data_IF_611468781855
#
_entry.id   IF_611468781855
#
_cell.length_a   1.000
_cell.length_b   1.000
_cell.length_c   1.000
_cell.angle_alpha   90.00
_cell.angle_beta   90.00
_cell.angle_gamma   90.00
#
_symmetry.space_group_name_H-M   'P 1'
#
loop_
_entity.id
_entity.type
_entity.pdbx_description
1 polymer ?
#
# COMPACT_ATOMS: atom_id res chain seq x y z
N UNK A 1 3.20 -11.96 16.51
CA UNK A 1 1.94 -12.15 17.34
C UNK A 1 0.82 -11.13 17.45
N UNK A 2 -0.51 -11.15 17.15
CA UNK A 2 -0.78 -10.25 16.44
C UNK A 2 -2.33 -10.43 17.96
N UNK A 3 -2.33 -8.75 18.43
CA UNK A 3 -3.11 -8.67 19.57
C UNK A 3 -3.96 -7.67 19.43
N UNK A 4 -5.12 -7.84 20.21
CA UNK A 4 -6.51 -6.89 20.07
C UNK A 4 -6.21 -6.78 21.58
N UNK A 5 -6.73 -5.54 21.85
CA UNK A 5 -6.96 -4.46 23.34
C UNK A 5 -5.82 -5.86 24.54
N UNK A 6 -4.94 -5.80 23.67
CA UNK A 6 -3.64 -6.30 24.73
C UNK A 6 -3.42 -7.83 24.72
N UNK A 7 -4.72 -8.37 24.00
CA UNK A 7 -5.06 -10.17 24.39
C UNK A 7 -4.53 -10.66 22.52
N UNK A 8 -4.15 -12.06 23.04
CA UNK A 8 -3.62 -12.74 21.64
C UNK A 8 -4.65 -13.42 20.87
N UNK A 9 -4.59 -12.85 19.42
CA UNK A 9 -5.84 -13.29 18.56
C UNK A 9 -5.80 -14.81 18.20
N UNK A 10 -6.74 -15.73 19.39
CA UNK A 10 -7.03 -17.34 18.74
C UNK A 10 -7.45 -17.47 17.62
N UNK A 11 -7.04 -18.52 16.90
CA UNK A 11 -7.87 -19.09 15.86
C UNK A 11 -8.22 -20.75 16.69
N UNK A 12 -8.98 -20.72 17.27
CA UNK A 12 -9.28 -21.78 17.08
C UNK A 12 -10.73 -21.67 17.05
N UNK A 13 -11.24 -22.74 16.09
CA UNK A 13 -12.81 -22.97 15.91
C UNK A 13 -13.45 -23.33 16.63
N UNK A 14 -14.81 -22.35 16.50
CA UNK A 14 -15.80 -22.41 17.07
C UNK A 14 -16.43 -23.87 17.28
N UNK A 15 -15.84 -24.10 18.69
CA UNK A 15 -16.68 -24.74 19.36
C UNK A 15 -18.00 -24.80 20.30
N UNK A 16 -19.27 -25.04 19.49
CA UNK A 16 -20.67 -24.70 20.00
C UNK A 16 -20.89 -25.68 20.93
N UNK A 17 -20.92 -25.38 22.24
CA UNK A 17 -21.27 -26.21 23.25
C UNK A 17 -22.33 -27.24 22.99
N UNK A 18 -22.10 -28.81 22.93
CA UNK A 18 -22.90 -29.63 23.44
C UNK A 18 -21.99 -30.50 24.14
N UNK A 19 -22.61 -31.26 25.21
CA UNK A 19 -22.03 -31.83 26.13
C UNK A 19 -21.64 -33.11 25.90
N UNK A 20 -20.69 -33.83 25.89
CA UNK A 20 -20.63 -35.68 26.38
C UNK A 20 -19.38 -36.62 25.35
N UNK A 21 -18.85 -36.76 25.72
CA UNK A 21 -18.03 -38.29 25.85
C UNK A 21 -16.31 -37.98 25.16
N UNK A 22 -15.52 -37.83 26.16
CA UNK A 22 -14.33 -38.25 26.24
C UNK A 22 -14.12 -39.35 25.05
N UNK A 23 -13.17 -39.21 23.75
CA UNK A 23 -12.58 -40.89 23.04
C UNK A 23 -11.22 -39.93 22.65
N UNK A 24 -9.88 -40.78 23.22
CA UNK A 24 -9.09 -40.61 23.01
C UNK A 24 -8.25 -40.91 21.77
N UNK A 25 -7.77 -40.64 20.95
CA UNK A 25 -7.22 -41.06 19.60
C UNK A 25 -6.66 -39.93 18.45
N UNK A 26 -5.66 -39.69 18.27
CA UNK A 26 -4.60 -39.60 17.36
C UNK A 26 -5.21 -38.33 16.60
N UNK A 27 -4.75 -37.46 16.61
CA UNK A 27 -4.68 -35.89 15.60
C UNK A 27 -3.66 -35.21 15.63
N UNK A 28 -2.26 -36.20 14.93
CA UNK A 28 -1.18 -35.53 14.34
C UNK A 28 -1.70 -35.71 12.45
N UNK A 29 -2.50 -35.02 12.64
CA UNK A 29 -2.22 -34.25 10.74
C UNK A 29 -2.61 -32.70 10.27
N UNK A 30 -0.97 -32.79 10.08
CA UNK A 30 -0.83 -31.28 9.22
C UNK A 30 -1.87 -30.68 9.05
N UNK A 31 -2.58 -29.27 9.08
CA UNK A 31 -3.19 -28.56 8.29
C UNK A 31 -2.68 -27.26 8.18
N UNK A 32 -1.82 -27.33 7.35
CA UNK A 32 -0.79 -25.91 6.98
C UNK A 32 -1.80 -25.27 5.80
N UNK A 33 -2.80 -24.46 5.61
CA UNK A 33 -3.49 -24.12 5.10
C UNK A 33 -4.68 -22.81 5.49
N UNK A 34 -5.12 -22.66 6.23
CA UNK A 34 -6.22 -22.26 6.91
C UNK A 34 -6.00 -21.10 7.35
N UNK A 35 -5.21 -20.49 7.93
CA UNK A 35 -4.85 -19.56 8.97
C UNK A 35 -5.32 -18.23 8.69
N UNK A 36 -5.19 -17.52 7.13
CA UNK A 36 -5.57 -16.19 7.00
C UNK A 36 -6.60 -15.99 6.73
N UNK A 37 -7.61 -17.29 6.91
CA UNK A 37 -9.43 -16.62 6.31
C UNK A 37 -9.55 -16.68 7.36
N UNK A 38 -9.10 -17.99 8.48
CA UNK A 38 -9.75 -17.57 10.01
C UNK A 38 -9.65 -16.24 10.32
N UNK A 39 -8.31 -15.97 10.54
CA UNK A 39 -8.08 -14.56 11.00
C UNK A 39 -8.43 -13.02 10.56
N UNK A 40 -8.92 -13.20 9.29
CA UNK A 40 -9.76 -12.54 8.53
C UNK A 40 -11.55 -12.42 8.88
N UNK A 41 -11.90 -14.16 9.78
CA UNK A 41 -13.12 -13.80 10.13
C UNK A 41 -13.24 -13.78 11.33
N UNK A 42 -12.52 -13.93 11.69
CA UNK A 42 -12.15 -13.60 13.55
C UNK A 42 -12.53 -11.72 13.66
N UNK A 43 -11.42 -11.47 12.67
CA UNK A 43 -11.16 -9.50 13.18
C UNK A 43 -11.83 -9.21 12.27
N UNK A 44 -13.39 -9.29 11.38
CA UNK A 44 -14.25 -9.08 11.04
C UNK A 44 -15.35 -8.77 12.30
N UNK A 45 -15.31 -9.79 12.58
CA UNK A 45 -16.24 -10.46 13.89
C UNK A 45 -16.31 -9.15 15.46
N UNK A 46 -14.79 -8.69 15.48
CA UNK A 46 -14.18 -8.22 16.81
C UNK A 46 -15.00 -7.06 16.81
N UNK A 47 -16.11 -6.48 17.88
CA UNK A 47 -16.54 -5.67 18.06
C UNK A 47 -15.41 -3.94 18.54
N UNK A 48 -14.82 -4.10 19.16
CA UNK A 48 -13.90 -3.11 19.27
C UNK A 48 -13.17 -2.80 17.54
N UNK A 49 -12.45 -3.95 16.98
CA UNK A 49 -12.37 -3.30 15.78
C UNK A 49 -13.46 -3.00 14.40
N UNK A 50 -14.70 -3.12 14.76
CA UNK A 50 -16.03 -2.93 14.01
C UNK A 50 -16.03 -1.40 14.52
N UNK A 51 -16.02 -0.70 15.69
CA UNK A 51 -16.41 0.69 16.02
C UNK A 51 -14.93 1.18 15.84
N UNK A 52 -13.98 1.00 15.64
CA UNK A 52 -12.70 1.45 15.15
C UNK A 52 -13.31 2.06 13.93
N UNK A 53 -13.25 0.96 12.78
CA UNK A 53 -13.69 1.20 11.46
C UNK A 53 -14.74 2.20 11.07
N UNK A 54 -15.97 1.97 12.10
CA UNK A 54 -17.46 2.85 11.98
C UNK A 54 -16.24 3.71 12.15
N UNK A 55 -15.79 4.01 12.89
CA UNK A 55 -15.42 5.83 13.66
C UNK A 55 -14.90 6.39 12.31
N UNK A 56 -13.45 5.53 11.54
CA UNK A 56 -12.69 6.16 10.69
C UNK A 56 -13.52 6.52 9.19
N UNK A 57 -14.90 5.65 9.05
CA UNK A 57 -15.71 5.92 7.67
C UNK A 57 -16.52 7.37 8.68
N UNK A 58 -16.78 7.35 9.33
CA UNK A 58 -17.49 8.48 9.92
C UNK A 58 -17.01 9.83 9.93
N UNK A 59 -15.42 9.83 9.98
CA UNK A 59 -14.53 10.59 9.81
C UNK A 59 -14.50 11.68 8.65
N UNK A 60 -14.15 13.27 9.04
CA UNK A 60 -14.52 13.71 7.50
C UNK A 60 -13.13 13.68 6.50
N UNK A 61 -13.63 13.22 5.16
CA UNK A 61 -11.33 13.03 4.24
C UNK A 61 -10.91 14.35 4.74
N UNK A 62 -9.68 14.28 4.62
CA UNK A 62 -8.60 15.01 4.83
C UNK A 62 -8.41 15.46 3.32
N UNK A 63 -8.69 17.16 2.55
CA UNK A 63 -7.47 16.92 1.64
C UNK A 63 -6.74 17.55 1.67
N UNK A 64 -5.53 16.69 1.42
CA UNK A 64 -3.71 17.24 1.30
C UNK A 64 -3.46 17.55 0.03
N UNK A 65 -3.02 18.73 0.56
CA UNK A 65 -2.59 19.66 -0.61
C UNK A 65 -1.09 20.54 -0.24
N UNK A 66 -0.23 20.46 -1.37
CA UNK A 66 0.77 21.23 -1.36
C UNK A 66 0.43 22.78 -1.57
N UNK A 67 -0.03 23.73 -0.36
CA UNK A 67 -0.29 24.48 -0.18
C UNK A 67 0.05 26.22 -0.81
N UNK A 68 -0.80 26.66 -1.61
CA UNK A 68 -0.13 28.10 -2.51
C UNK A 68 0.42 28.68 -1.83
N UNK A 69 1.60 29.13 -2.77
CA UNK A 69 2.07 30.20 -3.13
C UNK A 69 1.45 31.67 -2.48
N UNK A 70 2.16 31.76 -1.08
CA UNK A 70 1.87 33.37 -0.51
C UNK A 70 0.62 33.27 1.23
N UNK A 71 0.19 31.75 1.90
CA UNK A 71 0.14 31.57 2.70
C UNK A 71 0.75 31.47 3.88
N UNK A 72 0.88 32.63 4.98
CA UNK A 72 2.03 32.67 6.19
C UNK A 72 2.01 30.75 6.78
N UNK A 73 0.98 30.04 6.78
CA UNK A 73 1.07 28.53 7.48
C UNK A 73 1.47 27.77 6.22
N UNK A 74 3.10 27.10 6.48
CA UNK A 74 3.94 26.24 6.54
C UNK A 74 3.09 25.24 6.04
N UNK A 75 2.48 24.36 4.68
CA UNK A 75 2.18 22.98 4.38
C UNK A 75 2.54 22.12 5.56
N UNK A 76 1.55 20.99 5.49
CA UNK A 76 2.27 20.44 6.96
C UNK A 76 3.66 19.16 6.04
N UNK A 77 4.67 18.89 6.41
CA UNK A 77 5.45 17.73 5.52
C UNK A 77 5.70 16.78 5.36
N UNK A 78 4.34 16.81 4.27
CA UNK A 78 4.06 14.96 4.21
C UNK A 78 4.97 14.38 3.47
N UNK A 79 4.70 13.45 3.17
CA UNK A 79 5.76 12.15 2.64
C UNK A 79 4.01 11.25 1.75
N UNK A 80 3.98 11.52 0.61
CA UNK A 80 2.76 10.10 -0.08
C UNK A 80 3.69 9.27 -0.62
N UNK A 81 2.83 8.23 -0.54
CA UNK A 81 3.45 6.66 -0.80
C UNK A 81 2.25 6.01 -2.45
N UNK A 82 3.00 5.74 -3.47
CA UNK A 82 2.69 4.49 -4.82
C UNK A 82 2.04 3.36 -4.21
N UNK A 83 1.46 3.02 -4.76
CA UNK A 83 1.13 1.40 -4.82
C UNK A 83 2.32 0.52 -5.24
N UNK A 84 2.62 0.22 -4.47
CA UNK A 84 3.87 -1.33 -4.08
C UNK A 84 4.98 -0.65 -3.48
N UNK A 85 4.50 0.97 -3.02
CA UNK A 85 5.66 1.54 -2.29
C UNK A 85 5.98 1.61 -0.65
N UNK A 86 6.60 1.59 0.03
CA UNK A 86 6.26 1.97 1.17
C UNK A 86 7.62 3.32 1.77
N UNK A 87 7.31 3.94 3.01
CA UNK A 87 7.65 5.00 3.91
C UNK A 87 8.15 4.80 4.97
N UNK A 88 9.12 4.74 5.54
CA UNK A 88 9.37 5.07 6.90
C UNK A 88 9.88 6.18 7.51
N UNK A 89 8.83 6.63 8.75
CA UNK A 89 8.91 8.62 8.55
C UNK A 89 9.55 8.41 10.29
N UNK A 90 9.92 9.28 10.88
CA UNK A 90 10.46 10.00 11.96
C UNK A 90 9.74 11.56 12.21
N UNK A 91 8.67 11.10 13.31
CA UNK A 91 7.90 12.31 13.58
C UNK A 91 8.60 13.40 13.87
N UNK A 92 10.01 13.51 14.12
CA UNK A 92 10.54 14.62 14.33
C UNK A 92 10.77 15.48 12.49
N UNK A 93 10.23 14.81 12.06
CA UNK A 93 10.62 15.39 10.51
C UNK A 93 9.52 15.33 9.02
N UNK A 94 8.66 14.53 9.56
CA UNK A 94 7.81 14.41 8.54
C UNK A 94 6.29 14.53 9.79
N UNK A 95 4.96 15.15 9.63
CA UNK A 95 4.18 15.32 10.19
C UNK A 95 3.39 14.73 9.70
N UNK A 96 2.83 14.54 8.25
CA UNK A 96 1.77 13.15 7.85
C UNK A 96 2.74 12.43 6.66
N UNK A 97 2.27 11.27 6.83
CA UNK A 97 2.39 10.11 5.85
C UNK A 97 1.19 9.33 5.48
N UNK A 98 0.65 9.14 3.72
CA UNK A 98 0.08 8.50 3.82
C UNK A 98 0.01 8.28 2.44
N UNK A 99 -1.20 7.77 1.98
CA UNK A 99 -1.71 6.79 0.30
C UNK A 99 -2.93 6.93 0.00
N UNK A 100 -3.29 7.32 -1.34
CA UNK A 100 -4.77 7.46 -1.99
C UNK A 100 -4.54 6.12 -2.93
N UNK A 101 -5.94 6.27 -3.68
CA UNK A 101 -6.09 5.41 -4.85
C UNK A 101 -5.62 4.02 -4.40
N UNK A 102 -6.34 3.44 -3.34
CA UNK A 102 -6.72 2.15 -2.55
C UNK A 102 -7.84 2.01 -2.94
N UNK A 103 -7.97 0.72 -4.17
CA UNK A 103 -9.04 0.37 -4.52
C UNK A 103 -9.08 -0.62 -4.41
N UNK A 104 -8.42 -2.14 -4.76
CA UNK A 104 -8.08 -3.53 -4.13
C UNK A 104 -6.95 -3.71 -3.46
N UNK A 105 -6.36 -2.89 -3.36
CA UNK A 105 -4.76 -3.03 -2.91
C UNK A 105 -5.59 -2.79 -1.09
N UNK A 106 -4.24 -2.65 -0.54
CA UNK A 106 -4.46 -2.04 1.13
C UNK A 106 -3.49 -1.85 1.33
N UNK A 107 -3.45 -0.40 2.66
CA UNK A 107 -2.62 -0.05 3.04
C UNK A 107 -2.32 -0.41 4.23
N UNK A 108 -1.12 -0.46 4.73
CA UNK A 108 -0.25 -1.26 6.06
C UNK A 108 0.34 -0.14 6.66
N UNK A 109 -0.10 0.16 7.63
CA UNK A 109 0.57 1.23 9.05
C UNK A 109 1.38 -0.01 9.81
N UNK A 110 2.34 0.81 10.04
CA UNK A 110 2.99 0.09 11.52
C UNK A 110 4.11 0.88 11.86
N UNK A 111 3.59 1.40 13.41
CA UNK A 111 4.04 2.27 14.05
C UNK A 111 4.71 2.08 14.98
N UNK A 112 6.01 2.27 15.63
CA UNK A 112 6.61 1.77 16.90
C UNK A 112 6.36 2.85 18.18
N UNK A 113 5.71 2.21 18.93
CA UNK A 113 4.94 3.10 20.04
C UNK A 113 5.72 3.35 21.27
N UNK A 114 7.19 3.32 20.95
CA UNK A 114 7.58 3.46 22.11
C UNK A 114 8.72 5.13 21.18
N UNK A 115 9.12 4.85 20.28
CA UNK A 115 9.85 6.23 19.49
C UNK A 115 9.10 6.86 18.12
N UNK A 116 7.89 5.92 18.07
CA UNK A 116 6.84 7.35 17.23
C UNK A 116 7.14 6.75 15.61
N UNK A 117 8.30 6.67 15.43
CA UNK A 117 8.89 5.83 14.08
C UNK A 117 7.72 5.04 13.48
N UNK A 118 7.28 5.73 12.31
CA UNK A 118 5.68 5.02 11.21
C UNK A 118 5.52 4.72 9.82
N UNK A 119 5.91 3.61 9.60
CA UNK A 119 5.95 2.71 8.55
C UNK A 119 4.33 2.75 8.14
N UNK A 120 4.31 3.25 6.44
CA UNK A 120 2.91 3.02 5.78
C UNK A 120 3.54 2.35 4.71
N UNK A 121 2.99 1.00 4.20
CA UNK A 121 2.90 0.61 2.54
C UNK A 121 1.63 0.34 1.80
N UNK A 122 1.32 0.71 0.58
CA UNK A 122 0.48 0.38 -0.24
C UNK A 122 0.85 -0.96 -0.90
N UNK A 123 0.29 -2.15 -0.25
CA UNK A 123 0.30 -3.14 -1.10
C UNK A 123 -0.38 -3.43 -2.11
N UNK A 124 0.14 -4.86 -3.00
CA UNK A 124 -1.30 -4.68 -4.03
C UNK A 124 -1.35 -6.14 -4.50
N UNK A 125 -0.46 -6.92 -3.70
CA UNK A 125 -0.30 -7.94 -4.21
C UNK A 125 0.31 -9.29 -3.07
N UNK A 126 0.10 -10.24 -2.78
CA UNK A 126 -0.04 -11.30 -1.61
C UNK A 126 1.23 -11.59 -1.70
N UNK A 127 2.63 -11.69 -2.78
CA UNK A 127 3.87 -12.05 -3.09
C UNK A 127 4.77 -10.88 -2.52
N UNK A 128 4.38 -9.82 -2.33
CA UNK A 128 5.20 -9.03 -1.68
C UNK A 128 5.15 -8.79 -0.31
N UNK A 129 3.83 -9.13 0.62
CA UNK A 129 4.14 -9.03 1.41
C UNK A 129 4.80 -9.59 2.48
N UNK A 130 5.43 -10.39 1.99
CA UNK A 130 6.52 -11.01 3.36
C UNK A 130 7.64 -10.64 3.71
N UNK A 131 8.18 -10.36 2.42
CA UNK A 131 9.36 -9.06 1.68
C UNK A 131 9.27 -7.87 2.01
N UNK A 132 7.95 -7.44 2.06
CA UNK A 132 7.71 -6.22 2.44
C UNK A 132 7.64 -5.38 3.77
N UNK A 133 6.63 -6.37 4.57
CA UNK A 133 7.10 -6.60 6.00
C UNK A 133 8.00 -6.30 6.68
N UNK A 134 9.08 -7.68 6.39
CA UNK A 134 10.29 -7.33 6.45
C UNK A 134 10.96 -6.16 7.00
N UNK A 135 10.95 -5.48 5.41
CA UNK A 135 11.47 -4.22 5.34
C UNK A 135 11.10 -3.28 5.90
N UNK A 136 9.54 -3.08 6.24
CA UNK A 136 9.26 -2.07 7.12
C UNK A 136 9.32 -2.25 8.61
N UNK A 137 9.41 -3.24 8.93
CA UNK A 137 9.99 -3.46 10.37
C UNK A 137 11.50 -3.17 10.81
N UNK A 138 12.39 -3.57 9.36
CA UNK A 138 13.52 -3.31 10.05
C UNK A 138 14.06 -1.76 10.23
N UNK A 139 13.56 -1.10 9.59
CA UNK A 139 13.52 0.41 9.87
C UNK A 139 12.73 1.02 11.02
N UNK A 140 12.01 0.12 11.68
CA UNK A 140 11.11 1.06 12.63
C UNK A 140 12.00 0.39 13.87
N UNK A 141 13.36 0.03 14.12
CA UNK A 141 14.02 -0.14 15.05
C UNK A 141 13.73 -1.52 16.07
N UNK A 142 14.80 -2.17 16.57
CA UNK A 142 14.67 -3.16 17.50
C UNK A 142 14.68 -3.16 19.28
N UNK A 143 13.86 -2.60 19.27
CA UNK A 143 13.85 -2.01 20.75
C UNK A 143 12.79 -2.84 21.74
N UNK A 144 12.55 -4.32 21.29
CA UNK A 144 11.06 -4.95 21.78
C UNK A 144 9.68 -4.84 22.15
N UNK A 145 9.49 -3.31 21.61
CA UNK A 145 8.31 -2.39 21.91
C UNK A 145 7.36 -3.04 20.85
N UNK A 146 5.88 -3.53 21.33
CA UNK A 146 5.14 -3.15 20.93
C UNK A 146 4.79 -2.36 19.60
N UNK A 147 4.52 -2.83 18.33
CA UNK A 147 3.84 -2.06 17.31
C UNK A 147 2.46 -1.47 16.73
N UNK A 148 1.96 -0.35 17.10
CA UNK A 148 0.79 -0.42 16.72
C UNK A 148 0.61 -0.34 14.36
N UNK A 149 -0.90 -1.32 14.61
CA UNK A 149 -0.87 -1.87 13.21
C UNK A 149 -2.65 -1.25 12.97
N UNK A 150 -2.44 -0.43 11.41
CA UNK A 150 -3.32 -0.32 10.86
C UNK A 150 -3.81 -0.84 9.45
N UNK A 151 -4.80 -1.96 9.36
CA UNK A 151 -4.73 -1.85 7.72
C UNK A 151 -6.65 -1.59 7.03
N UNK A 152 -5.96 -0.46 6.21
CA UNK A 152 -7.30 0.00 5.59
C UNK A 152 -6.89 -0.24 3.96
N UNK A 153 -8.37 0.08 3.27
CA UNK A 153 -8.96 -0.41 2.06
C UNK A 153 -9.11 -1.94 1.33
N UNK A 154 -8.91 -1.88 0.25
CA UNK A 154 -9.35 -3.29 -0.19
C UNK A 154 -10.94 -2.99 -0.04
N UNK A 155 -11.80 -3.59 -0.62
CA UNK A 155 -12.81 -4.19 -0.51
C UNK A 155 -13.56 -5.07 -0.90
N UNK A 156 -14.98 -5.88 -0.64
CA UNK A 156 -15.44 -7.34 -1.51
C UNK A 156 -15.70 -6.95 -2.96
N UNK A 157 -14.50 -7.01 -3.45
CA UNK A 157 -13.93 -7.26 -4.98
C UNK A 157 -14.52 -8.23 -5.39
N UNK A 158 -14.83 -8.15 -7.11
CA UNK A 158 -15.41 -9.61 -7.57
C UNK A 158 -14.03 -9.03 -8.52
N UNK A 159 -13.31 -11.30 -8.75
CA UNK A 159 -12.46 -10.75 -9.95
C UNK A 159 -12.88 -10.57 -11.42
N UNK A 160 -12.78 -9.62 -12.12
CA UNK A 160 -13.11 -9.29 -13.37
C UNK A 160 -12.27 -10.00 -14.25
N UNK A 161 -11.12 -10.73 -14.44
CA UNK A 161 -10.43 -11.30 -15.03
C UNK A 161 -10.67 -12.88 -14.95
N UNK A 162 -11.46 -13.14 -16.33
CA UNK A 162 -11.63 -14.64 -16.27
C UNK A 162 -10.48 -15.55 -16.95
N UNK A 163 -9.94 -16.46 -15.89
CA UNK A 163 -9.27 -16.94 -16.07
C UNK A 163 -9.48 -18.51 -16.87
N UNK A 164 -9.48 -18.35 -17.99
CA UNK A 164 -9.35 -20.05 -18.92
C UNK A 164 -8.38 -20.88 -18.08
N UNK A 165 -9.43 -21.46 -17.27
CA UNK A 165 -8.76 -23.10 -16.70
C UNK A 165 -9.57 -23.89 -17.38
N UNK A 166 -8.62 -24.84 -18.35
CA UNK A 166 -8.76 -25.91 -18.91
C UNK A 166 -8.90 -27.15 -17.71
N UNK A 167 -9.89 -27.27 -17.48
CA UNK A 167 -10.67 -27.83 -16.37
C UNK A 167 -12.21 -27.60 -15.43
N UNK A 168 -13.40 -28.46 -16.05
CA UNK A 168 -14.31 -28.18 -15.40
C UNK A 168 -14.98 -28.24 -14.13
N UNK A 169 -14.62 -26.90 -13.60
CA UNK A 169 -14.43 -26.54 -12.11
C UNK A 169 -14.92 -25.52 -12.13
N UNK A 170 -16.29 -24.48 -12.45
CA UNK A 170 -16.34 -23.08 -12.07
C UNK A 170 -16.70 -22.70 -10.02
N UNK A 171 -14.79 -22.64 -9.89
CA UNK A 171 -14.83 -22.47 -8.88
C UNK A 171 -14.85 -20.52 -8.95
N UNK A 172 -15.88 -19.96 -8.23
CA UNK A 172 -15.89 -18.38 -8.39
C UNK A 172 -14.68 -17.71 -7.63
N UNK A 173 -14.11 -17.17 -8.98
CA UNK A 173 -12.66 -16.37 -8.79
C UNK A 173 -12.89 -15.53 -7.45
N UNK A 174 -11.71 -15.87 -6.59
CA UNK A 174 -12.09 -15.15 -5.48
C UNK A 174 -11.64 -13.51 -5.99
N UNK A 175 -11.91 -12.05 -5.93
CA UNK A 175 -11.31 -11.31 -5.77
C UNK A 175 -9.84 -11.06 -5.21
N UNK A 176 -9.58 -9.49 -5.49
CA UNK A 176 -7.86 -9.03 -5.36
C UNK A 176 -7.85 -9.08 -3.45
N UNK A 177 -8.43 -8.41 -3.29
CA UNK A 177 -8.48 -7.65 -1.70
C UNK A 177 -8.83 -8.87 -0.95
N UNK A 178 -9.26 -9.95 -0.84
CA UNK A 178 -9.22 -11.22 -0.08
C UNK A 178 -8.22 -11.83 0.40
N UNK A 179 -7.46 -12.17 -0.75
CA UNK A 179 -6.31 -13.28 -0.69
C UNK A 179 -5.26 -11.87 0.35
N UNK A 180 -4.78 -10.68 -0.49
CA UNK A 180 -4.40 -9.69 0.53
C UNK A 180 -4.19 -9.65 1.48
N UNK A 181 -5.24 -9.16 1.79
CA UNK A 181 -5.96 -9.30 3.20
C UNK A 181 -5.47 -10.64 4.30
N UNK A 182 -6.08 -11.80 3.77
CA UNK A 182 -5.68 -13.17 4.31
C UNK A 182 -3.78 -13.05 4.21
N UNK A 183 -3.57 -12.93 3.14
CA UNK A 183 -1.46 -13.13 3.62
C UNK A 183 -1.33 -11.98 4.47
N UNK A 184 -1.58 -10.72 4.35
CA UNK A 184 -1.55 -9.67 5.78
C UNK A 184 -1.09 -10.13 7.10
N UNK A 185 -2.32 -10.40 7.56
CA UNK A 185 -2.42 -11.28 8.73
C UNK A 185 -1.96 -12.63 8.85
N UNK A 186 -1.77 -13.18 7.54
CA UNK A 186 -1.20 -14.65 7.88
C UNK A 186 0.52 -13.96 8.79
N UNK A 187 0.96 -13.24 7.75
CA UNK A 187 2.31 -12.88 8.03
C UNK A 187 2.39 -12.22 9.37
N UNK A 188 1.64 -11.37 9.95
CA UNK A 188 1.69 -10.66 10.90
C UNK A 188 1.27 -11.31 12.05
N UNK A 189 0.38 -12.69 12.02
CA UNK A 189 0.74 -13.44 13.41
C UNK A 189 1.40 -14.37 13.48
N UNK A 190 2.22 -14.56 12.06
CA UNK A 190 3.60 -15.83 12.51
C UNK A 190 4.85 -14.86 12.78
N UNK A 191 4.39 -13.94 13.03
CA UNK A 191 5.96 -12.85 13.45
C UNK A 191 6.01 -13.41 14.43
N UNK A 192 7.51 -13.35 15.45
CA UNK A 192 7.41 -12.87 16.66
C UNK A 192 7.76 -11.80 17.38
N UNK A 193 7.33 -10.65 16.40
CA UNK A 193 6.96 -8.82 17.25
C UNK A 193 5.49 -9.12 17.11
N UNK A 194 5.04 -8.28 18.41
CA UNK A 194 3.81 -7.64 18.61
C UNK A 194 3.17 -6.69 18.32
N UNK A 195 1.93 -7.14 17.08
CA UNK A 195 1.12 -5.87 16.91
C UNK A 195 -0.13 -5.97 17.14
N UNK A 196 -0.17 -4.87 17.72
CA UNK A 196 -1.57 -4.20 18.39
C UNK A 196 -2.87 -3.57 16.90
N UNK A 197 -3.49 -4.51 16.50
CA UNK A 197 -4.21 -4.14 15.53
C UNK A 197 -5.23 -3.66 16.04
N UNK A 198 -5.17 -1.66 15.65
CA UNK A 198 -5.93 -0.76 16.11
C UNK A 198 -7.11 -0.51 15.00
N UNK A 199 -6.96 -0.79 13.61
CA UNK A 199 -7.77 -0.42 12.72
C UNK A 199 -7.62 -1.46 11.75
N UNK A 200 -8.95 -2.25 11.29
CA UNK A 200 -9.17 -3.11 10.75
C UNK A 200 -10.35 -2.92 9.58
N UNK A 201 -10.39 -2.02 9.27
CA UNK A 201 -11.01 -1.32 7.67
C UNK A 201 -10.93 -1.50 6.44
N UNK A 202 -10.95 -2.90 5.95
CA UNK A 202 -10.91 -4.02 4.78
C UNK A 202 -12.14 -4.05 4.63
N UNK A 203 -11.93 -4.73 3.17
CA UNK A 203 -13.50 -6.19 2.55
C UNK A 203 -14.63 -5.62 3.27
N UNK A 204 -15.51 -5.88 3.58
CA UNK A 204 -16.89 -5.95 3.77
C UNK A 204 -17.19 -4.42 5.10
N UNK A 205 -16.02 -4.22 5.43
CA UNK A 205 -15.82 -3.08 6.23
C UNK A 205 -15.82 -1.56 5.84
N UNK A 206 -15.19 -2.06 4.55
CA UNK A 206 -14.64 -1.20 3.58
C UNK A 206 -15.74 -0.75 2.33
N UNK A 207 -16.55 -1.88 2.48
CA UNK A 207 -17.23 -2.10 1.33
C UNK A 207 -18.78 -1.02 0.85
N UNK A 208 -18.92 -0.46 -0.14
CA UNK A 208 -20.13 0.03 -0.33
C UNK A 208 -20.95 -0.38 -1.48
N UNK A 209 -21.73 0.13 -2.11
CA UNK A 209 -22.34 -0.16 -3.50
C UNK A 209 -22.98 0.95 -4.02
N UNK A 210 -22.36 1.25 -5.34
CA UNK A 210 -23.27 2.39 -6.05
C UNK A 210 -24.27 2.18 -6.40
N UNK A 211 -24.89 2.98 -7.40
CA UNK A 211 -26.30 3.07 -8.04
C UNK A 211 -26.94 1.99 -9.30
N UNK A 212 -25.78 1.37 -9.47
CA UNK A 212 -25.53 0.18 -10.43
C UNK A 212 -25.57 -1.17 -9.78
N UNK A 213 -25.35 -1.29 -8.77
CA UNK A 213 -24.83 -2.48 -7.56
C UNK A 213 -24.01 -2.62 -8.27
N UNK A 214 -22.77 -2.34 -8.25
CA UNK A 214 -20.99 -2.53 -8.22
C UNK A 214 -20.65 -2.30 -6.99
N UNK A 215 -19.62 -2.97 -6.56
CA UNK A 215 -19.06 -2.60 -5.39
C UNK A 215 -18.00 -1.55 -5.46
N UNK A 216 -17.70 -0.61 -4.50
CA UNK A 216 -16.64 -0.10 -4.38
C UNK A 216 -16.00 0.45 -2.90
N UNK A 217 -14.87 0.80 -2.73
CA UNK A 217 -14.62 0.99 -1.24
C UNK A 217 -14.69 2.32 -0.45
N UNK A 218 -15.22 2.48 0.56
CA UNK A 218 -15.48 3.73 1.01
C UNK A 218 -14.79 4.35 1.39
N UNK A 219 -13.44 3.79 1.91
CA UNK A 219 -12.30 4.86 1.89
C UNK A 219 -11.42 4.46 0.68
N UNK A 220 -10.60 5.35 0.03
CA UNK A 220 -9.72 4.62 -0.90
C UNK A 220 -8.43 5.46 -0.81
N UNK A 221 -8.24 6.29 0.25
CA UNK A 221 -6.87 6.99 1.01
C UNK A 221 -6.97 7.58 2.39
N UNK A 222 -5.96 7.42 2.85
CA UNK A 222 -5.92 8.05 4.13
C UNK A 222 -4.75 8.63 4.41
N UNK A 223 -4.40 9.15 5.78
CA UNK A 223 -3.38 9.70 6.13
C UNK A 223 -3.26 9.57 7.81
N UNK A 224 -1.68 9.35 8.21
CA UNK A 224 -1.57 9.37 9.50
C UNK A 224 -0.86 10.41 9.71
N UNK A 225 -0.97 10.82 10.83
CA UNK A 225 -0.54 11.75 11.85
C UNK A 225 0.82 11.27 12.89
N UNK A 226 1.30 11.52 12.52
CA UNK A 226 3.19 10.93 12.61
C UNK A 226 3.10 10.80 14.34
N UNK A 227 3.34 12.70 15.14
CA UNK A 227 2.87 12.87 16.40
C UNK A 227 2.08 11.80 16.65
N UNK A 228 0.73 11.39 16.74
CA UNK A 228 0.07 11.27 17.47
C UNK A 228 -0.40 9.20 16.92
N UNK A 229 0.04 9.24 15.89
CA UNK A 229 -0.58 7.48 15.16
C UNK A 229 -1.77 7.39 15.16
N UNK A 230 -3.04 8.77 14.92
CA UNK A 230 -4.16 9.27 14.28
C UNK A 230 -3.85 8.95 12.84
N UNK A 231 -5.16 8.44 12.65
CA UNK A 231 -5.27 7.91 11.25
C UNK A 231 -6.77 8.40 10.74
N UNK A 232 -6.85 9.35 9.42
CA UNK A 232 -8.10 9.86 9.18
C UNK A 232 -7.89 9.27 7.36
N UNK A 233 -9.19 9.61 7.10
CA UNK A 233 -9.13 9.28 5.62
C UNK A 233 -8.47 10.87 4.93
N UNK A 234 -8.48 10.68 3.73
CA UNK A 234 -7.61 11.68 2.70
C UNK A 234 -7.73 11.35 1.43
N UNK A 235 -7.55 12.56 0.94
CA UNK A 235 -7.38 12.80 -0.91
C UNK A 235 -6.20 13.40 -0.69
N UNK A 236 -5.15 13.28 -1.80
CA UNK A 236 -4.38 13.73 -1.76
C UNK A 236 -4.42 15.00 -3.19
N UNK A 237 -4.08 15.79 -3.80
CA UNK A 237 -4.09 16.47 -5.03
C UNK A 237 -3.09 15.85 -5.79
N UNK A 238 -2.92 17.01 -7.32
CA UNK A 238 -1.48 16.41 -8.00
C UNK A 238 -0.47 16.67 -7.39
N UNK A 239 0.08 17.95 -6.93
CA UNK A 239 1.42 18.36 -6.41
C UNK A 239 1.60 17.60 -5.02
N UNK A 240 0.62 17.21 -4.48
CA UNK A 240 0.91 16.37 -3.08
C UNK A 240 1.75 14.97 -2.62
N UNK A 241 1.41 14.47 -4.23
CA UNK A 241 1.64 13.11 -4.88
C UNK A 241 3.19 13.51 -5.22
N UNK A 242 4.06 14.55 -5.60
CA UNK A 242 5.24 14.79 -5.29
C UNK A 242 6.09 14.07 -4.44
N UNK A 243 7.62 13.83 -5.22
CA UNK A 243 8.26 14.14 -6.23
C UNK A 243 7.82 13.43 -7.55
N UNK A 244 8.21 13.67 -8.35
CA UNK A 244 8.92 12.30 -9.73
C UNK A 244 7.46 11.04 -10.29
N UNK A 245 6.30 11.35 -10.02
CA UNK A 245 5.12 11.08 -10.00
C UNK A 245 5.17 10.01 -10.89
N UNK A 246 5.20 10.56 -12.24
CA UNK A 246 5.21 9.32 -13.31
C UNK A 246 6.44 8.30 -13.21
N UNK A 247 7.43 8.60 -12.92
CA UNK A 247 8.44 7.79 -12.65
C UNK A 247 8.03 6.66 -11.91
N UNK A 248 7.62 7.14 -10.23
CA UNK A 248 7.29 5.99 -9.63
C UNK A 248 6.17 5.31 -9.56
N UNK A 249 5.11 5.71 -10.86
CA UNK A 249 4.13 4.91 -11.13
C UNK A 249 4.65 3.56 -12.31
N UNK A 250 5.77 4.18 -12.83
CA UNK A 250 6.17 3.66 -14.16
C UNK A 250 6.83 2.39 -13.18
N UNK A 251 7.56 2.94 -11.98
CA UNK A 251 8.05 1.47 -11.11
C UNK A 251 6.84 0.13 -10.84
N UNK A 252 5.82 1.02 -10.64
CA UNK A 252 4.84 -0.37 -10.10
C UNK A 252 4.37 -1.13 -10.87
N UNK A 253 4.17 -0.83 -12.04
CA UNK A 253 4.27 -1.64 -13.57
C UNK A 253 5.71 -2.60 -13.80
N UNK A 254 6.46 -1.78 -14.16
CA UNK A 254 7.63 -2.22 -14.81
C UNK A 254 8.49 -3.20 -14.12
N UNK A 255 8.72 -3.16 -12.31
CA UNK A 255 9.71 -3.62 -11.29
C UNK A 255 8.50 -5.27 -11.04
N UNK A 256 8.09 -5.35 -11.91
CA UNK A 256 7.37 -6.80 -12.05
C UNK A 256 8.56 -7.75 -12.55
N UNK A 257 9.16 -7.36 -13.52
CA UNK A 257 10.26 -7.74 -14.69
C UNK A 257 11.57 -7.40 -14.07
N UNK A 258 12.12 -6.64 -12.95
CA UNK A 258 13.11 -6.32 -12.68
C UNK A 258 13.90 -7.30 -11.11
N UNK A 259 14.26 -8.31 -11.25
CA UNK A 259 14.93 -9.63 -10.11
C UNK A 259 15.09 -8.60 -8.73
N UNK A 260 15.65 -7.49 -9.10
CA UNK A 260 15.88 -6.56 -7.61
C UNK A 260 15.07 -6.52 -6.42
N UNK A 261 14.24 -6.52 -7.33
CA UNK A 261 12.31 -6.17 -6.74
C UNK A 261 11.28 -7.13 -6.41
N UNK A 262 12.10 -8.40 -6.74
CA UNK A 262 10.69 -9.56 -6.24
C UNK A 262 10.77 -9.74 -5.40
N UNK A 263 9.39 -9.68 -5.10
CA UNK A 263 9.41 -10.32 -3.58
C UNK A 263 9.09 -9.05 -2.83
N UNK A 264 9.71 -8.03 -3.16
CA UNK A 264 9.90 -6.49 -2.29
C UNK A 264 8.75 -5.53 -2.79
N UNK A 265 9.18 -4.83 -1.63
CA UNK A 265 8.12 -2.94 -1.73
C UNK A 265 9.01 -2.28 -2.31
N UNK A 266 8.86 -1.39 -2.99
CA UNK A 266 9.41 -0.26 -3.59
C UNK A 266 10.15 1.13 -2.59
N UNK A 267 11.39 0.64 -2.11
CA UNK A 267 11.98 2.10 -1.02
C UNK A 267 12.15 3.03 -1.98
N UNK A 268 11.40 4.29 -1.26
CA UNK A 268 10.88 5.66 -1.71
C UNK A 268 11.58 6.66 -0.71
N UNK A 269 11.63 6.80 0.37
CA UNK A 269 11.69 8.07 1.10
C UNK A 269 12.84 7.20 2.12
N UNK A 270 13.87 8.07 2.29
CA UNK A 270 14.77 8.32 3.41
C UNK A 270 14.88 9.53 4.41
N UNK A 271 14.06 8.76 5.54
CA UNK A 271 13.54 9.70 6.74
C UNK A 271 15.00 10.52 7.35
N UNK A 272 16.16 9.94 7.68
CA UNK A 272 17.32 10.56 7.86
C UNK A 272 17.85 11.64 7.10
N UNK A 273 17.73 11.20 6.00
CA UNK A 273 17.92 12.77 4.85
C UNK A 273 17.31 13.50 4.48
N UNK A 274 15.82 13.31 4.86
CA UNK A 274 14.39 13.76 4.51
C UNK A 274 14.67 13.98 2.72
N UNK A 275 14.60 13.06 2.54
CA UNK A 275 14.90 12.98 0.95
C UNK A 275 14.45 11.75 0.29
N UNK A 276 13.60 11.95 -0.91
CA UNK A 276 13.25 10.59 -1.98
C UNK A 276 13.94 10.12 -2.53
N UNK A 277 14.49 8.86 -2.47
CA UNK A 277 15.09 7.99 -3.43
C UNK A 277 14.86 7.25 -4.20
N UNK A 278 14.58 7.50 -5.32
CA UNK A 278 13.77 6.76 -6.02
C UNK A 278 14.49 6.05 -7.24
N UNK A 279 14.64 4.64 -6.01
CA UNK A 279 15.71 3.76 -6.22
C UNK A 279 15.05 2.91 -7.96
N UNK A 280 16.07 2.75 -8.85
CA UNK A 280 16.52 2.26 -9.86
C UNK A 280 15.45 1.50 -10.33
N UNK A 281 14.62 1.20 -12.01
CA UNK A 281 13.93 -0.30 -11.79
C UNK A 281 14.18 0.02 -13.65
N UNK A 282 14.41 -1.63 -13.96
CA UNK A 282 14.86 -1.86 -15.14
C UNK A 282 13.66 -1.92 -15.81
N UNK A 283 12.90 -1.57 -17.31
CA UNK A 283 12.00 -1.92 -17.98
C UNK A 283 13.06 -2.77 -19.38
N UNK A 284 11.91 -3.79 -20.25
CA UNK A 284 12.55 -4.41 -21.63
C UNK A 284 12.30 -3.23 -22.40
N UNK A 285 12.93 -3.49 -23.51
CA UNK A 285 12.80 -2.27 -24.71
C UNK A 285 11.58 -2.26 -25.35
N UNK A 286 11.06 -3.36 -25.29
CA UNK A 286 9.87 -3.52 -25.56
C UNK A 286 8.09 -2.86 -25.18
N UNK A 287 8.76 -2.52 -23.75
CA UNK A 287 7.78 -2.04 -23.10
C UNK A 287 6.99 -0.47 -24.28
N UNK A 288 7.91 0.19 -25.18
CA UNK A 288 7.32 1.56 -25.50
C UNK A 288 6.36 0.56 -26.84
N UNK A 289 6.50 -0.62 -27.33
CA UNK A 289 5.67 -0.82 -28.25
C UNK A 289 4.24 -1.32 -27.23
N UNK A 290 4.44 -2.24 -26.21
CA UNK A 290 3.52 -2.16 -25.03
C UNK A 290 2.45 -1.17 -24.94
N UNK A 291 3.22 0.16 -24.31
CA UNK A 291 2.95 1.30 -23.98
C UNK A 291 2.15 2.29 -25.26
N UNK A 292 2.13 2.12 -26.52
CA UNK A 292 1.96 2.41 -27.49
C UNK A 292 0.75 1.66 -27.91
N UNK A 293 0.67 0.37 -27.67
CA UNK A 293 -0.22 -0.41 -28.30
C UNK A 293 -1.56 -0.22 -27.23
N UNK A 294 -1.49 0.10 -25.80
CA UNK A 294 -2.42 0.27 -24.86
C UNK A 294 -2.70 1.98 -25.34
N UNK A 295 -1.74 2.55 -25.40
CA UNK A 295 -2.76 3.82 -25.69
C UNK A 295 -3.25 4.04 -26.56
N UNK A 296 -3.60 3.55 -27.51
CA UNK A 296 -4.47 2.89 -28.60
C UNK A 296 -6.00 2.58 -28.08
N UNK A 297 -6.17 2.39 -26.90
CA UNK A 297 -7.34 1.88 -26.27
C UNK A 297 -8.51 3.04 -26.11
N UNK A 298 -9.70 2.91 -26.34
CA UNK A 298 -10.57 3.70 -25.01
C UNK A 298 -10.39 3.52 -23.83
N UNK A 299 -10.83 4.31 -23.49
CA UNK A 299 -11.17 4.41 -21.62
C UNK A 299 -11.64 3.25 -20.98
N UNK A 300 -12.66 2.84 -21.92
CA UNK A 300 -13.81 1.39 -20.87
C UNK A 300 -12.40 0.57 -21.65
N UNK A 301 -11.88 0.24 -22.70
CA UNK A 301 -10.94 -1.15 -22.68
C UNK A 301 -9.82 -1.06 -21.84
N UNK A 302 -9.20 0.18 -20.99
CA UNK A 302 -8.02 0.61 -20.56
C UNK A 302 -8.36 0.20 -19.19
N UNK A 303 -9.40 0.70 -18.68
CA UNK A 303 -10.07 -0.10 -17.13
C UNK A 303 -10.37 -1.47 -17.63
N UNK A 304 -11.01 -1.79 -18.38
CA UNK A 304 -11.13 -3.44 -18.32
C UNK A 304 -10.16 -4.05 -18.32
N UNK A 305 -8.82 -3.35 -19.49
CA UNK A 305 -7.34 -4.21 -19.17
C UNK A 305 -6.42 -3.94 -18.01
N UNK A 306 -6.85 -2.69 -17.76
CA UNK A 306 -5.27 -2.51 -16.93
C UNK A 306 -5.81 -2.02 -15.29
N UNK A 307 -6.97 -2.24 -15.00
CA UNK A 307 -7.28 -1.81 -13.52
C UNK A 307 -7.93 -3.33 -13.03
N UNK A 308 -7.55 -3.53 -11.65
CA UNK A 308 -8.27 -4.86 -11.06
C UNK A 308 -9.26 -4.63 -11.20
N UNK A 309 -10.03 -3.24 -10.94
CA UNK A 309 -11.47 -2.70 -10.08
C UNK A 309 -12.34 -1.84 -10.86
N UNK A 310 -12.38 -2.42 -12.37
CA UNK A 310 -12.94 -1.26 -13.61
C UNK A 310 -13.75 -0.30 -12.84
N UNK A 311 -14.59 -0.47 -12.37
CA UNK A 311 -16.06 0.35 -11.56
C UNK A 311 -15.47 1.06 -10.55
N UNK A 312 -14.66 0.87 -9.88
CA UNK A 312 -14.41 1.64 -8.58
C UNK A 312 -12.86 2.40 -8.68
N UNK A 313 -12.60 2.61 -9.75
CA UNK A 313 -11.60 3.73 -10.07
C UNK A 313 -11.73 4.85 -10.20
N UNK A 314 -11.15 5.68 -9.42
CA UNK A 314 -11.13 6.77 -9.60
C UNK A 314 -10.97 7.60 -10.80
N UNK A 315 -11.59 8.80 -11.16
CA UNK A 315 -12.15 9.63 -12.58
C UNK A 315 -10.84 10.02 -13.46
N UNK A 316 -9.59 9.72 -12.42
CA UNK A 316 -8.19 10.15 -13.20
C UNK A 316 -7.19 9.16 -13.33
N UNK A 317 -8.02 7.91 -13.43
CA UNK A 317 -6.99 6.33 -13.63
C UNK A 317 -6.11 6.77 -14.91
N UNK A 318 -7.60 6.65 -16.13
CA UNK A 318 -7.21 6.15 -17.34
C UNK A 318 -6.01 7.60 -17.70
N UNK A 319 -6.35 8.87 -17.35
CA UNK A 319 -5.53 9.73 -17.75
C UNK A 319 -4.30 9.62 -17.22
N UNK A 320 -3.80 8.57 -15.85
CA UNK A 320 -2.53 8.36 -15.17
C UNK A 320 -2.10 7.53 -16.11
N UNK A 321 -2.58 5.84 -16.54
CA UNK A 321 -2.29 5.50 -17.66
C UNK A 321 -1.68 6.00 -18.48
N UNK A 322 -2.40 6.91 -19.48
CA UNK A 322 -1.64 7.42 -20.16
C UNK A 322 -0.41 8.36 -20.25
N UNK A 323 -0.07 9.32 -19.57
CA UNK A 323 1.14 9.67 -19.09
C UNK A 323 2.12 8.74 -18.74
N UNK A 324 2.03 7.48 -18.41
CA UNK A 324 3.05 6.64 -17.80
C UNK A 324 3.21 6.34 -19.43
N UNK A 325 2.20 5.69 -19.97
CA UNK A 325 2.84 5.19 -21.37
C UNK A 325 3.38 6.10 -22.53
N UNK A 326 2.94 7.42 -22.40
CA UNK A 326 3.92 8.91 -23.29
C UNK A 326 5.04 8.87 -22.92
N UNK A 327 5.22 8.73 -21.21
CA UNK A 327 6.53 8.85 -20.82
C UNK A 327 7.36 7.31 -21.27
N UNK A 328 7.08 6.20 -21.15
CA UNK A 328 7.55 4.98 -21.97
C UNK A 328 7.96 5.04 -22.79
N UNK A 329 7.25 5.31 -23.75
CA UNK A 329 7.03 5.73 -25.33
C UNK A 329 8.09 6.14 -25.81
N UNK A 330 8.33 7.94 -25.28
CA UNK A 330 9.79 9.24 -25.34
C UNK A 330 10.63 8.49 -24.69
N UNK A 331 10.81 7.88 -23.73
CA UNK A 331 11.62 7.32 -22.63
C UNK A 331 12.01 5.76 -23.28
N UNK A 332 12.18 5.29 -23.78
CA UNK A 332 12.33 3.80 -24.12
C UNK A 332 13.34 3.02 -23.24
N UNK A 333 14.20 4.01 -22.76
CA UNK A 333 16.03 3.10 -22.01
C UNK A 333 15.49 3.61 -20.73
N UNK A 334 15.69 2.51 -20.12
CA UNK A 334 15.12 2.79 -18.81
C UNK A 334 16.91 3.48 -18.31
N UNK A 335 18.01 3.38 -19.01
CA UNK A 335 18.83 4.25 -18.49
C UNK A 335 19.13 5.87 -18.66
N UNK A 336 18.22 6.16 -19.32
CA UNK A 336 17.72 7.36 -19.64
C UNK A 336 16.56 8.04 -18.09
N UNK A 337 16.23 7.26 -17.93
CA UNK A 337 15.93 7.94 -16.81
C UNK A 337 16.81 7.67 -15.16
N UNK A 338 17.49 6.58 -15.45
CA UNK A 338 18.24 5.60 -14.36
C UNK A 338 19.80 5.85 -14.63
N UNK A 339 20.31 6.75 -14.72
CA UNK A 339 21.85 7.03 -15.13
C UNK A 339 22.42 6.03 -14.52
N UNK A 340 23.45 5.46 -15.31
CA UNK A 340 24.09 4.23 -14.74
C UNK A 340 23.75 3.35 -13.26
N UNK A 341 22.18 3.36 -13.26
CA UNK A 341 21.51 2.57 -12.22
C UNK A 341 21.69 3.75 -10.74
N UNK A 342 21.65 5.07 -11.01
CA UNK A 342 21.92 5.52 -10.09
C UNK A 342 20.16 5.83 -9.31
N UNK A 343 19.78 5.68 -8.53
CA UNK A 343 18.44 6.41 -8.39
C UNK A 343 18.17 7.78 -8.32
N UNK A 344 17.21 8.84 -8.22
CA UNK A 344 16.72 9.37 -8.59
C UNK A 344 16.43 10.33 -7.05
N UNK A 345 17.13 11.45 -7.22
CA UNK A 345 17.09 12.15 -5.37
C UNK A 345 16.34 13.40 -5.38
N UNK A 346 15.67 13.68 -4.50
CA UNK A 346 14.84 15.10 -4.21
C UNK A 346 14.91 15.08 -2.73
N UNK A 347 15.40 16.72 -2.68
CA UNK A 347 15.53 16.93 -1.39
C UNK A 347 14.13 18.10 -0.85
N UNK A 348 13.68 18.39 0.42
CA UNK A 348 12.64 19.16 0.17
C UNK A 348 13.65 20.77 0.35
N UNK A 349 12.76 21.55 -0.06
CA UNK A 349 13.36 22.88 -0.41
C UNK A 349 13.19 23.63 0.47
N UNK A 350 13.30 25.03 0.86
CA UNK A 350 12.53 26.19 2.50
C UNK A 350 11.28 25.87 2.06
N UNK A 351 10.57 25.89 1.19
CA UNK A 351 9.67 26.43 0.55
C UNK A 351 8.16 25.14 0.66
N UNK A 352 9.23 24.18 1.26
CA UNK A 352 8.62 23.03 1.57
C UNK A 352 8.40 21.43 0.02
N UNK A 353 8.98 22.46 -0.92
CA UNK A 353 8.76 21.20 -2.41
C UNK A 353 9.79 20.51 -2.29
N UNK A 354 9.65 19.86 -3.64
CA UNK A 354 10.48 18.54 -3.40
C UNK A 354 11.16 19.09 -4.86
N UNK A 355 12.86 19.21 -4.86
CA UNK A 355 13.68 19.53 -6.02
C UNK A 355 14.85 18.60 -5.90
N UNK A 356 14.77 18.06 -7.27
CA UNK A 356 15.77 17.15 -7.80
C UNK A 356 17.69 18.07 -8.19
N UNK A 357 17.95 18.18 -7.01
CA UNK A 357 19.37 18.38 -7.21
C UNK A 357 20.62 17.99 -8.12
N UNK A 358 21.06 17.94 -8.86
CA UNK A 358 22.58 17.64 -9.59
C UNK A 358 23.38 18.45 -8.57
N UNK A 359 23.99 17.52 -8.00
CA UNK A 359 25.33 18.19 -7.38
C UNK A 359 25.67 18.85 -7.81
N UNK A 360 25.74 20.40 -7.86
CA UNK A 360 26.37 21.54 -8.65
C UNK A 360 28.42 21.04 -8.45
N UNK A 361 28.51 21.47 -10.10
CA UNK A 361 30.20 21.42 -10.76
C UNK A 361 31.00 22.10 -9.29
N UNK A 362 31.86 21.49 -8.89
CA UNK A 362 33.21 21.41 -7.74
C UNK A 362 33.56 22.71 -9.11
N UNK A 363 33.20 23.81 -8.51
CA UNK A 363 34.32 25.17 -9.16
C UNK A 363 35.61 24.56 -8.72
N UNK A 364 36.58 24.28 -8.92
CA UNK A 364 38.56 24.57 -9.45
C UNK A 364 38.38 25.99 -9.20
N UNK A 365 38.38 26.31 -7.86
CA UNK A 365 39.19 27.71 -7.87
C UNK A 365 40.51 27.25 -7.60
N UNK A 366 40.57 27.88 -9.02
CA UNK A 366 42.46 28.00 -9.97
C UNK A 366 42.23 30.00 -9.93
N UNK A 367 42.55 30.79 -9.19
CA UNK A 367 43.39 31.45 -8.94
C UNK A 367 43.67 32.58 -7.62
#
# INVERSE_FOLDING_TARGET
MLLIDGEPVSTSPFSGSSRGVRLLGCWTKLLVGSGGRELVAALAGNPGLRAASERLRDAPERRISSGPEGEEAAAPRHVYVFQREFATVDPARVELVGTDEVTTCVGVVISNNKTGMTSISHMDFPKIVEGGLKQMLQLLGDDNAPFDVHLIGGFDDASTKVVHSSGRNHSKQEGYSYPLCCRILEVLHKSRQQFHLRTFCVLGSNTTTDSYGNTQPIISGFVVETSSGSVSPASFDMNSRCPDEVVRRIRVSVSSYDPHWQGRLLETYDTHNDAFQIAAACWMPNWAEIASSLDQLSDSEVLLQCSTSPAAEPPHFVENERRIWRYLIENPYWEDTFPKYKPRVFHRTTDGRWSHFPKRHVEYGLN
#
